data_IF_022665466326
#
_entry.id   IF_022665466326
#
_cell.length_a   1.000
_cell.length_b   1.000
_cell.length_c   1.000
_cell.angle_alpha   90.00
_cell.angle_beta   90.00
_cell.angle_gamma   90.00
#
_symmetry.space_group_name_H-M   'P 1'
#
loop_
_entity.id
_entity.type
_entity.pdbx_description
1 polymer ?
#
# COMPACT_ATOMS: atom_id res chain seq x y z
N UNK A 1 26.63 -14.44 -21.09
CA UNK A 1 25.61 -15.21 -21.15
C UNK A 1 24.48 -15.23 -20.08
N UNK A 2 25.21 -15.94 -19.14
CA UNK A 2 24.42 -15.96 -17.46
C UNK A 2 24.39 -14.97 -16.78
N UNK A 3 25.60 -14.18 -16.72
CA UNK A 3 25.46 -12.85 -16.22
C UNK A 3 24.40 -12.05 -16.71
N UNK A 4 24.27 -11.78 -17.79
CA UNK A 4 23.28 -11.08 -18.24
C UNK A 4 21.47 -11.27 -17.57
N UNK A 5 21.57 -12.94 -17.23
CA UNK A 5 20.60 -13.10 -16.69
C UNK A 5 20.25 -13.12 -14.99
N UNK A 6 21.61 -13.28 -14.56
CA UNK A 6 21.39 -12.78 -13.55
C UNK A 6 21.65 -10.96 -12.67
N UNK A 7 21.35 -10.15 -13.97
CA UNK A 7 21.51 -8.85 -13.66
C UNK A 7 20.20 -8.36 -13.80
N UNK A 8 18.97 -9.07 -15.16
CA UNK A 8 17.82 -8.80 -15.15
C UNK A 8 17.14 -9.52 -14.01
N UNK A 9 17.46 -10.65 -13.66
CA UNK A 9 16.73 -11.10 -12.61
C UNK A 9 17.16 -10.34 -11.16
N UNK A 10 18.07 -9.81 -10.97
CA UNK A 10 18.24 -8.72 -9.62
C UNK A 10 17.60 -7.33 -9.92
N UNK A 11 17.60 -7.12 -11.10
CA UNK A 11 16.98 -5.78 -11.58
C UNK A 11 14.91 -6.19 -11.10
N UNK A 12 14.69 -7.14 -11.72
CA UNK A 12 13.15 -7.31 -11.18
C UNK A 12 13.02 -7.32 -10.18
N UNK A 13 13.83 -8.31 -9.03
CA UNK A 13 13.74 -8.46 -7.54
C UNK A 13 13.57 -7.56 -6.75
N UNK A 14 14.76 -6.09 -7.64
CA UNK A 14 14.30 -5.18 -6.71
C UNK A 14 13.50 -3.99 -6.89
N UNK A 15 12.86 -4.18 -8.04
CA UNK A 15 11.90 -3.35 -8.36
C UNK A 15 10.55 -4.18 -7.33
N UNK A 16 10.38 -5.44 -7.64
CA UNK A 16 9.30 -6.20 -6.87
C UNK A 16 9.46 -6.08 -5.08
N UNK A 17 10.57 -5.82 -4.93
CA UNK A 17 10.70 -5.26 -3.74
C UNK A 17 10.44 -3.55 -2.95
N UNK A 18 11.02 -2.21 -3.87
CA UNK A 18 10.57 -1.40 -4.30
C UNK A 18 9.13 -1.17 -4.17
N UNK A 19 8.40 -1.76 -5.06
CA UNK A 19 6.88 -2.25 -5.09
C UNK A 19 6.77 -2.44 -3.71
N UNK A 20 7.21 -3.44 -3.29
CA UNK A 20 6.52 -4.10 -1.73
C UNK A 20 7.48 -3.27 -0.51
N UNK A 21 7.82 -2.18 -0.34
CA UNK A 21 8.61 -1.01 0.13
C UNK A 21 7.62 0.20 0.12
N UNK A 22 7.47 0.50 -1.24
CA UNK A 22 6.45 1.13 -1.22
C UNK A 22 5.71 1.52 -1.00
N UNK A 23 4.64 0.06 -0.64
CA UNK A 23 3.50 0.05 0.27
C UNK A 23 4.08 0.71 1.94
N UNK A 24 4.67 1.15 2.45
CA UNK A 24 5.34 1.48 3.77
C UNK A 24 6.24 2.70 3.41
N UNK A 25 6.18 3.62 2.81
CA UNK A 25 7.11 4.87 2.61
C UNK A 25 6.15 5.72 3.05
N UNK A 26 5.35 5.63 3.99
CA UNK A 26 4.46 6.85 4.44
C UNK A 26 5.08 6.94 5.81
N UNK A 27 5.92 8.06 5.66
CA UNK A 27 6.73 8.90 6.55
C UNK A 27 6.64 9.00 8.32
N UNK A 28 7.01 8.54 8.70
CA UNK A 28 7.12 8.61 10.17
C UNK A 28 6.80 10.22 10.40
N UNK A 29 5.53 10.62 10.64
CA UNK A 29 5.00 11.57 11.59
C UNK A 29 4.25 11.52 12.08
N UNK A 30 3.68 12.13 13.07
CA UNK A 30 2.57 11.64 14.12
C UNK A 30 1.23 12.07 13.68
N UNK A 31 0.69 10.80 13.13
CA UNK A 31 -1.11 11.05 13.51
C UNK A 31 -1.94 9.75 13.41
N UNK A 32 -2.52 9.57 14.62
CA UNK A 32 -3.35 7.96 14.79
C UNK A 32 -4.44 8.03 13.42
N UNK A 33 -4.92 9.40 13.05
CA UNK A 33 -6.07 9.14 11.98
C UNK A 33 -5.29 8.80 10.97
N UNK A 34 -4.57 8.76 10.32
CA UNK A 34 -4.04 7.89 9.49
C UNK A 34 -4.04 6.06 8.96
N UNK A 35 -3.75 5.31 10.08
CA UNK A 35 -3.93 4.20 10.51
C UNK A 35 -4.88 3.77 10.20
N UNK A 36 -6.18 4.77 10.47
CA UNK A 36 -7.78 4.36 10.69
C UNK A 36 -8.58 3.87 9.27
N UNK A 37 -7.83 5.67 8.26
CA UNK A 37 -7.66 5.51 6.76
C UNK A 37 -7.49 4.56 6.08
N UNK A 38 -6.16 4.10 6.60
CA UNK A 38 -5.45 2.90 5.87
C UNK A 38 -6.02 1.86 5.55
N UNK A 39 -6.29 1.49 7.01
CA UNK A 39 -7.41 0.07 7.31
C UNK A 39 -8.73 0.16 6.35
N UNK A 40 -9.33 1.27 6.60
CA UNK A 40 -10.84 1.54 5.67
C UNK A 40 -10.13 1.57 4.53
N UNK A 41 -9.38 2.29 3.71
CA UNK A 41 -8.70 1.73 2.09
C UNK A 41 -8.68 0.38 1.70
N UNK A 42 -7.49 -0.46 2.61
CA UNK A 42 -7.48 -1.76 2.69
C UNK A 42 -9.04 -2.38 2.23
N UNK A 43 -9.61 -2.42 3.32
CA UNK A 43 -10.93 -2.99 3.38
C UNK A 43 -11.94 -2.89 2.31
N UNK A 44 -12.05 -1.53 1.41
CA UNK A 44 -12.87 -1.19 0.34
C UNK A 44 -12.01 -2.05 -1.01
N UNK A 45 -10.36 -2.02 -0.98
CA UNK A 45 -9.97 -2.34 -1.68
C UNK A 45 -9.95 -3.96 -1.89
N UNK A 46 -10.15 -4.81 -0.68
CA UNK A 46 -10.50 -6.49 -0.68
C UNK A 46 -12.01 -6.45 -0.70
N UNK A 47 -12.97 -5.56 -1.22
CA UNK A 47 -14.77 -5.61 -1.18
C UNK A 47 -15.08 -5.79 -0.33
N UNK A 48 -14.70 -5.97 1.07
CA UNK A 48 -15.12 -6.53 2.51
C UNK A 48 -16.16 -5.17 2.71
N UNK A 49 -15.99 -4.41 2.35
CA UNK A 49 -17.04 -2.69 2.38
C UNK A 49 -17.47 -2.49 1.41
N UNK A 50 -18.47 -1.63 1.11
CA UNK A 50 -19.53 -0.92 -0.06
C UNK A 50 -19.09 0.70 -0.03
N UNK A 51 -19.09 0.89 -1.60
CA UNK A 51 -19.03 2.56 -1.70
C UNK A 51 -19.44 3.10 -0.81
N UNK A 52 -20.75 2.99 -0.48
CA UNK A 52 -21.21 4.05 0.49
C UNK A 52 -21.11 3.73 1.92
N UNK A 53 -20.42 2.85 2.48
CA UNK A 53 -19.72 2.62 3.72
C UNK A 53 -18.13 2.82 4.25
N UNK A 54 -17.61 2.49 2.92
CA UNK A 54 -16.75 3.89 3.05
C UNK A 54 -16.86 5.05 2.84
N UNK A 55 -17.70 5.58 2.06
CA UNK A 55 -17.97 7.37 2.10
C UNK A 55 -18.08 7.73 3.80
N UNK A 56 -18.93 7.04 4.30
CA UNK A 56 -19.81 7.39 5.44
C UNK A 56 -18.68 7.06 6.80
N UNK A 57 -18.20 5.85 6.79
CA UNK A 57 -16.74 6.19 7.81
C UNK A 57 -15.23 7.11 7.06
N UNK A 58 -15.25 7.08 6.10
CA UNK A 58 -14.43 8.41 5.52
C UNK A 58 -14.93 9.74 6.38
N UNK A 59 -15.71 10.01 6.43
CA UNK A 59 -16.23 11.25 6.44
C UNK A 59 -16.70 11.78 8.29
N UNK A 60 -16.84 9.96 9.08
CA UNK A 60 -16.68 10.46 10.67
C UNK A 60 -15.31 10.44 11.01
N UNK A 61 -14.05 10.00 10.01
CA UNK A 61 -12.47 9.84 10.46
C UNK A 61 -11.85 11.42 10.20
N UNK A 62 -12.31 12.37 9.62
CA UNK A 62 -11.96 13.53 8.66
C UNK A 62 -12.68 14.73 10.39
#
# INVERSE_FOLDING_TARGET
MTFIGIVIFLIGLFLVFDCKKHGLNGSCFCKSEDRAMDTLRERYARGEITSEEFITMKNTLS
#
